data_IF_042342218452
#
_entry.id   IF_042342218452
#
_cell.length_a   1.000
_cell.length_b   1.000
_cell.length_c   1.000
_cell.angle_alpha   90.00
_cell.angle_beta   90.00
_cell.angle_gamma   90.00
#
_symmetry.space_group_name_H-M   'P 1'
#
loop_
_entity.id
_entity.type
_entity.pdbx_description
1 polymer ?
#
# COMPACT_ATOMS: atom_id res chain seq x y z
N UNK A 1 3.76 -18.96 20.73
CA UNK A 1 4.80 -19.35 19.60
C UNK A 1 5.90 -19.06 19.80
N UNK A 2 6.83 -19.08 19.31
CA UNK A 2 8.29 -19.31 18.99
C UNK A 2 8.65 -17.79 17.69
N UNK A 3 9.64 -17.53 17.71
CA UNK A 3 9.47 -16.35 16.78
C UNK A 3 9.48 -17.14 15.44
N UNK A 4 9.85 -18.10 15.25
CA UNK A 4 10.41 -18.85 13.67
C UNK A 4 8.91 -19.16 13.35
N UNK A 5 7.93 -20.14 14.45
CA UNK A 5 6.81 -20.58 14.30
C UNK A 5 6.00 -19.62 13.54
N UNK A 6 5.92 -17.94 14.36
CA UNK A 6 5.12 -16.59 13.84
C UNK A 6 5.58 -16.22 12.40
N UNK A 7 6.82 -16.43 11.88
CA UNK A 7 7.18 -16.62 10.65
C UNK A 7 6.57 -17.35 9.79
N UNK A 8 7.14 -18.53 10.01
CA UNK A 8 6.45 -19.83 9.22
C UNK A 8 4.32 -19.36 9.18
N UNK A 9 3.53 -18.65 9.92
CA UNK A 9 2.52 -18.73 10.18
C UNK A 9 2.18 -17.77 9.07
N UNK A 10 2.96 -16.25 8.81
CA UNK A 10 2.77 -15.66 7.73
C UNK A 10 3.00 -15.66 6.59
N UNK A 11 4.29 -16.94 5.81
CA UNK A 11 4.23 -17.74 4.91
C UNK A 11 3.06 -18.69 4.39
N UNK A 12 3.33 -19.42 5.42
CA UNK A 12 1.63 -20.39 4.62
C UNK A 12 1.01 -19.95 4.47
N UNK A 13 0.34 -18.70 5.61
CA UNK A 13 -0.67 -18.14 5.14
C UNK A 13 -0.85 -17.16 3.70
N UNK A 14 0.37 -16.78 3.30
CA UNK A 14 0.57 -15.99 2.17
C UNK A 14 0.36 -17.14 1.02
N UNK A 15 1.41 -18.01 0.89
CA UNK A 15 0.64 -19.17 0.42
C UNK A 15 -0.32 -19.78 0.25
N UNK A 16 -1.06 -20.19 1.11
CA UNK A 16 -2.28 -21.10 1.22
C UNK A 16 -3.48 -19.64 0.17
N UNK A 17 -3.26 -18.26 0.89
CA UNK A 17 -4.20 -17.42 -0.05
C UNK A 17 -3.82 -16.94 -1.07
N UNK A 18 -2.34 -17.10 -1.44
CA UNK A 18 -2.07 -17.77 -3.33
C UNK A 18 -2.74 -18.37 -3.74
N UNK A 19 -2.33 -19.86 -3.67
CA UNK A 19 -3.10 -20.72 -3.80
C UNK A 19 -4.35 -20.70 -4.03
N UNK A 20 -5.66 -20.21 -2.92
CA UNK A 20 -6.75 -20.13 -3.52
C UNK A 20 -7.08 -19.37 -3.92
N UNK A 21 -6.12 -17.63 -4.24
CA UNK A 21 -6.56 -17.14 -5.28
C UNK A 21 -6.26 -17.00 -6.57
N UNK A 22 -5.50 -18.38 -7.38
CA UNK A 22 -5.12 -18.85 -8.54
C UNK A 22 -6.06 -19.58 -8.83
N UNK A 23 -7.13 -20.60 -7.78
CA UNK A 23 -8.50 -20.59 -8.40
C UNK A 23 -9.41 -19.61 -9.14
N UNK A 24 -9.26 -18.41 -9.67
CA UNK A 24 -9.63 -17.35 -10.26
C UNK A 24 -9.68 -17.98 -11.82
N UNK A 25 -8.50 -18.18 -12.31
CA UNK A 25 -8.47 -19.53 -13.48
C UNK A 25 -9.40 -20.50 -13.97
N UNK A 26 -10.06 -21.08 -12.38
CA UNK A 26 -10.92 -22.58 -13.10
C UNK A 26 -11.84 -21.97 -13.94
N UNK A 27 -12.30 -23.14 -14.46
CA UNK A 27 -13.65 -23.08 -15.37
C UNK A 27 -14.63 -23.51 -14.49
N UNK A 28 -14.41 -23.89 -13.45
CA UNK A 28 -15.64 -23.98 -12.95
C UNK A 28 -16.31 -23.01 -11.55
N UNK A 29 -17.60 -22.83 -11.96
CA UNK A 29 -17.59 -21.07 -11.15
C UNK A 29 -17.67 -21.33 -10.05
N UNK A 30 -18.05 -22.54 -9.23
CA UNK A 30 -17.95 -22.90 -7.61
C UNK A 30 -16.18 -22.95 -7.12
N UNK A 31 -15.52 -22.96 -8.09
CA UNK A 31 -14.09 -23.28 -7.18
C UNK A 31 -13.53 -21.99 -6.96
N UNK A 32 -14.28 -21.47 -8.68
CA UNK A 32 -13.35 -19.61 -8.69
C UNK A 32 -14.10 -18.67 -7.32
N UNK A 33 -15.21 -19.22 -6.99
CA UNK A 33 -15.91 -18.15 -5.94
C UNK A 33 -15.46 -18.64 -4.60
N UNK A 34 -15.11 -20.01 -4.24
CA UNK A 34 -14.58 -20.64 -3.44
C UNK A 34 -13.32 -20.31 -3.03
N UNK A 35 -12.60 -20.25 -4.24
CA UNK A 35 -10.97 -19.24 -4.09
C UNK A 35 -10.70 -18.28 -3.61
N UNK A 36 -11.74 -17.16 -4.45
CA UNK A 36 -11.57 -15.87 -4.03
C UNK A 36 -12.02 -15.47 -2.42
N UNK A 37 -12.91 -16.11 -1.99
CA UNK A 37 -13.40 -15.84 -0.99
C UNK A 37 -12.55 -16.46 0.15
N UNK A 38 -12.41 -17.91 -0.13
CA UNK A 38 -10.95 -18.07 1.05
C UNK A 38 -9.55 -17.43 0.66
N UNK A 39 -9.04 -16.71 -0.12
CA UNK A 39 -7.99 -15.52 -0.57
C UNK A 39 -8.10 -14.38 0.55
N UNK A 40 -8.97 -14.38 0.48
CA UNK A 40 -9.66 -13.00 1.87
C UNK A 40 -10.01 -13.29 2.90
N UNK A 41 -10.59 -14.67 3.22
CA UNK A 41 -10.99 -14.63 4.31
C UNK A 41 -10.10 -15.59 5.19
N UNK A 42 -9.20 -16.20 5.11
CA UNK A 42 -7.93 -16.78 5.66
C UNK A 42 -6.92 -15.66 5.84
N UNK A 43 -6.44 -14.80 5.14
CA UNK A 43 -5.79 -13.89 5.85
C UNK A 43 -6.54 -12.81 6.92
N UNK A 44 -7.32 -12.58 6.49
CA UNK A 44 -8.41 -11.62 7.76
C UNK A 44 -8.59 -12.48 8.89
N UNK A 45 -8.53 -13.71 8.85
CA UNK A 45 -9.19 -14.29 10.25
C UNK A 45 -7.61 -14.26 10.88
N UNK A 46 -6.17 -14.50 10.50
CA UNK A 46 -5.50 -14.19 11.12
C UNK A 46 -5.30 -12.81 11.55
N UNK A 47 -5.60 -11.64 11.11
CA UNK A 47 -5.48 -10.08 11.45
C UNK A 47 -6.65 -10.21 12.46
N UNK A 48 -7.73 -10.73 12.59
CA UNK A 48 -8.88 -10.64 13.87
C UNK A 48 -8.04 -11.21 14.88
N UNK A 49 -7.73 -12.24 14.82
CA UNK A 49 -7.17 -13.14 15.84
C UNK A 49 -5.79 -12.70 16.62
N UNK A 50 -5.74 -12.52 16.39
CA UNK A 50 -4.14 -11.46 16.41
C UNK A 50 -4.39 -10.46 18.00
N UNK A 51 -3.45 -10.83 18.76
CA UNK A 51 -3.63 -9.90 19.84
C UNK A 51 -1.93 -9.64 20.71
N UNK A 52 -1.88 -8.15 20.52
CA UNK A 52 -0.92 -7.54 20.63
C UNK A 52 0.54 -7.48 19.37
N UNK A 53 0.16 -7.38 18.43
CA UNK A 53 0.98 -8.23 17.08
C UNK A 53 1.22 -6.42 16.47
N UNK A 54 2.01 -5.65 16.25
CA UNK A 54 2.12 -5.14 15.56
C UNK A 54 2.25 -3.65 16.30
N UNK A 55 3.12 -2.41 16.24
CA UNK A 55 3.29 -1.59 16.76
C UNK A 55 1.78 -0.31 17.03
N UNK A 56 0.91 -0.29 16.41
CA UNK A 56 0.22 0.38 16.47
C UNK A 56 -1.20 -0.40 16.67
N UNK A 57 -1.11 -1.72 17.19
CA UNK A 57 -2.27 -2.74 17.79
C UNK A 57 -3.17 -1.89 18.74
N UNK A 58 -1.95 -1.85 19.66
CA UNK A 58 -2.95 -1.35 20.89
C UNK A 58 -3.44 -0.04 20.95
N UNK A 59 -3.43 0.99 20.10
CA UNK A 59 -3.75 2.25 19.67
C UNK A 59 -5.11 1.82 19.21
N UNK A 60 -5.15 1.39 18.13
CA UNK A 60 -6.69 0.65 17.34
C UNK A 60 -7.44 -0.03 18.14
N UNK A 61 -7.18 -0.77 18.76
CA UNK A 61 -7.50 -1.75 20.23
C UNK A 61 -8.31 -0.50 21.12
N UNK A 62 -7.81 0.23 21.75
CA UNK A 62 -8.25 0.90 22.45
C UNK A 62 -9.28 2.18 21.72
N UNK A 63 -9.03 2.77 20.49
CA UNK A 63 -10.07 3.47 19.95
C UNK A 63 -11.03 2.48 19.41
N UNK A 64 -10.82 1.52 19.30
CA UNK A 64 -12.17 0.42 18.74
C UNK A 64 -12.94 0.08 20.03
N UNK A 65 -12.11 -0.41 21.52
CA UNK A 65 -12.75 -0.44 22.79
C UNK A 65 -13.68 0.97 22.90
N UNK A 66 -13.58 2.15 22.29
CA UNK A 66 -13.84 3.29 23.48
C UNK A 66 -14.86 3.82 21.84
N UNK A 67 -14.98 3.54 21.01
CA UNK A 67 -16.08 3.41 19.76
C UNK A 67 -16.98 2.91 20.45
N UNK A 68 -17.13 1.96 21.29
CA UNK A 68 -18.49 1.43 21.88
C UNK A 68 -19.58 2.01 22.68
N UNK A 69 -18.62 2.66 22.85
CA UNK A 69 -19.55 4.04 23.98
C UNK A 69 -19.74 5.30 23.53
N UNK A 70 -19.57 5.38 22.13
CA UNK A 70 -19.26 6.91 21.64
C UNK A 70 -20.58 6.93 20.37
N UNK A 71 -21.17 8.07 20.25
CA UNK A 71 -22.25 8.16 18.93
C UNK A 71 -21.43 8.57 18.27
N UNK A 72 -22.36 8.50 16.70
CA UNK A 72 -22.14 8.89 15.04
C UNK A 72 -21.97 10.94 15.74
N UNK A 73 -22.45 11.23 16.51
CA UNK A 73 -22.28 12.81 16.43
C UNK A 73 -21.05 13.16 17.08
N UNK A 74 -21.14 12.52 18.64
CA UNK A 74 -19.42 13.05 18.67
C UNK A 74 -18.27 12.44 17.58
N UNK A 75 -18.40 12.03 17.03
CA UNK A 75 -17.44 11.35 15.95
C UNK A 75 -17.33 12.49 15.16
N UNK A 76 -18.82 13.25 14.39
CA UNK A 76 -18.42 14.22 13.47
C UNK A 76 -18.53 15.92 14.11
N UNK A 77 -18.45 15.69 15.24
CA UNK A 77 -18.00 16.87 15.59
C UNK A 77 -16.48 17.16 16.20
N UNK A 78 -15.90 16.12 16.54
CA UNK A 78 -14.45 16.55 16.49
C UNK A 78 -13.87 16.39 17.99
N UNK A 79 -15.02 16.23 18.70
CA UNK A 79 -14.91 16.92 20.49
C UNK A 79 -13.76 15.62 21.03
N UNK A 80 -13.77 14.13 20.71
CA UNK A 80 -13.49 13.05 20.66
C UNK A 80 -11.86 12.96 20.35
N UNK A 81 -11.25 13.02 21.45
CA UNK A 81 -9.50 13.09 20.88
C UNK A 81 -8.88 11.99 20.22
N UNK A 82 -9.57 10.97 19.71
CA UNK A 82 -9.24 9.96 18.84
C UNK A 82 -7.94 9.93 18.03
N UNK A 83 -7.63 10.83 17.59
CA UNK A 83 -6.25 11.22 16.88
C UNK A 83 -6.60 10.57 16.04
N UNK A 84 -7.37 9.95 15.03
CA UNK A 84 -7.66 9.00 13.69
C UNK A 84 -8.90 10.25 12.78
N UNK A 85 -8.62 9.75 11.29
CA UNK A 85 -8.99 10.30 11.06
C UNK A 85 -10.96 10.03 10.85
N UNK A 86 -11.23 10.69 10.27
CA UNK A 86 -13.07 10.47 10.29
C UNK A 86 -13.40 10.16 9.92
N UNK A 87 -13.26 9.53 8.44
CA UNK A 87 -13.99 8.56 7.85
C UNK A 87 -13.69 7.14 7.87
N UNK A 88 -12.40 6.96 8.80
CA UNK A 88 -12.18 5.84 9.39
C UNK A 88 -12.87 5.55 10.42
N UNK A 89 -12.83 6.74 11.94
CA UNK A 89 -13.81 6.14 12.77
C UNK A 89 -14.95 5.72 12.53
N UNK A 90 -15.88 6.41 11.64
CA UNK A 90 -17.08 6.15 10.98
C UNK A 90 -17.69 4.67 10.60
N UNK A 91 -16.13 3.97 9.79
CA UNK A 91 -16.65 2.84 9.33
C UNK A 91 -15.91 1.92 10.43
N UNK A 92 -15.22 2.22 11.32
CA UNK A 92 -14.82 1.44 12.51
C UNK A 92 -16.22 1.56 13.83
N UNK A 93 -17.11 2.06 13.53
CA UNK A 93 -18.02 2.67 13.96
C UNK A 93 -18.80 1.36 14.17
N UNK A 94 -19.37 1.37 12.46
CA UNK A 94 -20.23 0.51 11.92
C UNK A 94 -19.59 -1.01 12.54
N UNK A 95 -18.46 -1.37 12.09
CA UNK A 95 -17.62 -2.81 12.52
C UNK A 95 -18.02 -2.51 13.68
N UNK A 96 -17.95 -2.37 14.62
CA UNK A 96 -17.95 -1.68 16.28
C UNK A 96 -19.07 -1.99 16.16
N UNK A 97 -20.46 -1.58 16.03
CA UNK A 97 -22.06 -1.67 16.49
C UNK A 97 -21.98 -2.88 15.85
N UNK A 98 -21.65 -3.69 14.33
CA UNK A 98 -21.90 -5.04 13.71
C UNK A 98 -21.44 -6.13 14.93
N UNK A 99 -20.90 -6.01 15.67
CA UNK A 99 -20.30 -6.72 16.13
C UNK A 99 -19.49 -7.03 18.09
N UNK A 100 -19.59 -5.74 18.31
CA UNK A 100 -19.35 -5.12 19.87
C UNK A 100 -17.76 -5.64 20.00
N UNK A 101 -16.77 -6.35 19.08
CA UNK A 101 -15.79 -6.92 19.58
C UNK A 101 -14.59 -6.23 18.37
N UNK A 102 -13.68 -5.85 19.12
CA UNK A 102 -12.79 -5.52 18.55
C UNK A 102 -11.87 -6.42 17.40
N UNK A 103 -11.81 -7.68 17.88
CA UNK A 103 -10.66 -8.44 16.81
C UNK A 103 -11.73 -8.83 15.87
N UNK A 104 -12.95 -8.52 15.58
CA UNK A 104 -13.96 -8.90 14.84
C UNK A 104 -13.58 -7.42 13.58
N UNK A 105 -13.47 -5.83 14.63
CA UNK A 105 -13.16 -4.70 13.89
C UNK A 105 -11.56 -5.15 12.70
N UNK A 106 -10.86 -5.62 13.54
CA UNK A 106 -9.40 -6.25 12.92
C UNK A 106 -9.90 -6.80 11.85
N UNK A 107 -10.60 -7.87 11.52
CA UNK A 107 -11.43 -8.70 10.68
C UNK A 107 -11.87 -7.85 9.58
N UNK A 108 -12.87 -7.01 9.86
CA UNK A 108 -13.70 -6.12 8.92
C UNK A 108 -12.44 -5.40 8.18
N UNK A 109 -11.63 -4.53 8.36
CA UNK A 109 -10.51 -3.61 8.33
C UNK A 109 -9.58 -4.75 7.57
N UNK A 110 -9.09 -5.90 7.22
CA UNK A 110 -8.00 -6.91 6.66
C UNK A 110 -8.99 -7.28 5.59
N UNK A 111 -10.42 -7.60 5.99
CA UNK A 111 -11.38 -7.65 4.94
C UNK A 111 -11.57 -6.89 3.85
N UNK A 112 -11.86 -5.96 4.14
CA UNK A 112 -11.86 -4.54 3.30
C UNK A 112 -10.86 -4.18 2.50
N UNK A 113 -9.12 -4.39 3.25
CA UNK A 113 -8.23 -4.16 2.00
C UNK A 113 -7.77 -5.28 1.24
N UNK A 114 -7.98 -6.31 1.32
CA UNK A 114 -8.50 -7.62 0.44
C UNK A 114 -9.00 -7.86 -0.50
N UNK A 115 -10.64 -7.43 0.03
CA UNK A 115 -11.58 -7.23 -1.18
C UNK A 115 -10.96 -5.69 -1.88
N UNK A 116 -10.95 -4.85 -1.69
CA UNK A 116 -10.40 -3.46 -2.78
C UNK A 116 -9.17 -3.40 -3.36
N UNK A 117 -8.03 -4.22 -2.95
CA UNK A 117 -7.18 -4.51 -3.83
C UNK A 117 -7.50 -5.87 -4.80
N UNK A 118 -8.06 -6.99 -4.58
CA UNK A 118 -8.43 -8.06 -5.39
C UNK A 118 -9.34 -7.23 -6.89
N UNK A 119 -10.37 -6.84 -6.23
CA UNK A 119 -10.86 -5.85 -7.09
C UNK A 119 -10.27 -4.97 -8.34
N UNK A 120 -9.71 -4.16 -7.55
CA UNK A 120 -8.42 -3.53 -8.28
C UNK A 120 -7.63 -4.39 -9.62
N UNK A 121 -6.99 -5.85 -8.92
CA UNK A 121 -5.97 -6.47 -9.93
C UNK A 121 -6.55 -7.37 -10.52
N UNK A 122 -7.89 -7.84 -10.11
CA UNK A 122 -8.67 -8.50 -11.01
C UNK A 122 -9.20 -7.93 -12.36
N UNK A 123 -8.92 -6.79 -12.61
CA UNK A 123 -9.36 -5.56 -13.89
C UNK A 123 -7.78 -6.07 -15.10
N UNK A 124 -7.07 -6.33 -14.45
CA UNK A 124 -5.65 -6.42 -14.73
C UNK A 124 -5.21 -7.90 -15.07
N UNK A 125 -6.33 -8.55 -14.79
CA UNK A 125 -6.00 -10.68 -15.01
C UNK A 125 -5.67 -10.98 -16.43
N UNK A 126 -6.15 -10.52 -17.54
CA UNK A 126 -5.83 -10.85 -18.86
C UNK A 126 -4.59 -10.75 -18.94
N UNK A 127 -3.75 -9.49 -18.83
CA UNK A 127 -2.31 -9.10 -19.48
C UNK A 127 -1.28 -8.93 -18.41
N UNK A 128 -1.69 -9.49 -17.28
CA UNK A 128 -0.85 -9.37 -15.66
C UNK A 128 -0.84 -10.80 -14.96
N UNK A 129 0.29 -11.35 -14.43
CA UNK A 129 0.19 -12.09 -13.65
C UNK A 129 -0.20 -11.88 -12.46
N UNK A 130 -1.76 -11.86 -11.96
CA UNK A 130 -2.10 -11.59 -11.02
C UNK A 130 -1.91 -11.90 -9.34
N UNK A 131 -1.79 -13.34 -10.23
CA UNK A 131 -1.47 -14.43 -8.40
C UNK A 131 -0.22 -14.17 -8.06
N UNK A 132 0.62 -13.51 -9.00
CA UNK A 132 2.10 -13.28 -8.50
C UNK A 132 2.03 -11.58 -7.73
N UNK A 133 1.12 -11.08 -8.29
CA UNK A 133 0.74 -9.81 -8.08
C UNK A 133 0.12 -9.30 -6.41
N UNK A 134 -0.64 -10.49 -5.92
CA UNK A 134 -1.64 -10.65 -4.78
C UNK A 134 -0.60 -11.42 -3.96
N UNK A 135 0.82 -12.55 -4.29
CA UNK A 135 1.38 -12.69 -3.43
C UNK A 135 2.74 -11.52 -2.86
N UNK A 136 3.01 -10.86 -4.35
CA UNK A 136 3.69 -9.62 -3.57
C UNK A 136 2.94 -8.55 -2.76
N UNK A 137 1.63 -8.27 -3.25
CA UNK A 137 1.30 -7.63 -1.89
C UNK A 137 1.02 -7.75 -0.99
N UNK A 138 0.45 -9.51 -0.60
CA UNK A 138 0.43 -10.11 0.78
C UNK A 138 1.73 -9.37 1.39
N UNK A 139 3.12 -9.59 1.33
CA UNK A 139 4.08 -10.05 2.04
C UNK A 139 4.98 -8.11 1.67
N UNK A 140 4.49 -7.60 0.89
CA UNK A 140 4.97 -5.90 1.08
C UNK A 140 3.81 -5.50 1.78
N UNK A 141 3.08 -5.39 1.74
CA UNK A 141 1.92 -4.27 2.17
C UNK A 141 0.65 -4.72 2.86
N UNK A 142 0.17 -5.80 2.59
CA UNK A 142 -0.95 -6.61 3.73
C UNK A 142 -0.31 -6.89 5.10
N UNK A 143 0.75 -7.10 5.30
CA UNK A 143 1.35 -7.83 6.69
C UNK A 143 1.93 -6.35 7.44
N UNK A 144 2.01 -5.14 6.57
CA UNK A 144 2.57 -3.72 6.63
C UNK A 144 1.26 -3.24 7.73
N UNK A 145 0.15 -3.45 6.64
CA UNK A 145 -1.10 -2.65 7.47
C UNK A 145 -1.88 -3.42 8.63
N UNK A 146 -0.72 -4.40 9.41
CA UNK A 146 -0.90 -4.53 10.92
C UNK A 146 -0.88 -3.06 11.80
N UNK A 147 0.01 -2.42 11.17
CA UNK A 147 0.70 -1.44 11.85
C UNK A 147 -0.07 -0.34 11.45
N UNK A 148 0.33 -0.26 9.86
CA UNK A 148 -0.68 1.53 9.45
C UNK A 148 -2.11 0.83 8.57
N UNK A 149 -2.88 0.59 9.31
CA UNK A 149 -4.09 0.01 8.50
C UNK A 149 -5.18 1.00 7.71
N UNK A 150 -5.22 2.13 8.40
CA UNK A 150 -5.69 3.21 7.58
C UNK A 150 -4.99 3.72 6.69
N UNK A 151 -3.73 3.55 6.36
CA UNK A 151 -3.13 4.29 5.49
C UNK A 151 -2.79 2.88 3.96
N UNK A 152 -3.03 1.93 4.24
CA UNK A 152 -2.91 0.79 3.75
C UNK A 152 -4.06 0.18 3.07
N UNK A 153 -5.48 0.74 3.78
CA UNK A 153 -7.09 1.09 2.57
C UNK A 153 -6.74 1.94 2.10
N UNK A 154 -6.15 2.91 2.26
CA UNK A 154 -5.96 4.22 1.48
C UNK A 154 -5.74 3.86 0.10
N UNK A 155 -4.22 3.48 0.37
CA UNK A 155 -3.45 2.87 -0.75
C UNK A 155 -4.23 1.73 -2.22
N UNK A 156 -4.96 1.14 -1.21
CA UNK A 156 -5.95 0.39 -2.22
C UNK A 156 -6.78 0.79 -3.13
N UNK A 157 -7.81 2.62 -1.99
CA UNK A 157 -8.31 3.14 -3.03
C UNK A 157 -7.67 3.67 -4.06
N UNK A 158 -6.30 4.54 -3.88
CA UNK A 158 -5.44 5.29 -4.60
C UNK A 158 -4.97 4.24 -5.70
N UNK A 159 -4.65 3.19 -5.39
CA UNK A 159 -4.42 2.08 -6.40
C UNK A 159 -5.84 1.77 -7.83
N UNK A 160 -6.72 1.46 -6.89
CA UNK A 160 -7.75 1.73 -7.91
C UNK A 160 -8.30 2.67 -9.05
N UNK A 161 -7.92 3.69 -8.42
CA UNK A 161 -8.43 5.57 -8.53
C UNK A 161 -7.34 5.01 -10.25
N UNK A 162 -5.99 4.68 -10.11
CA UNK A 162 -5.41 4.77 -11.43
C UNK A 162 -5.63 4.33 -12.63
N UNK A 163 -6.85 3.76 -12.45
CA UNK A 163 -7.82 3.28 -14.13
C UNK A 163 -8.34 4.13 -14.25
N UNK A 164 -8.58 5.26 -13.52
CA UNK A 164 -9.23 6.12 -14.24
C UNK A 164 -8.17 7.49 -15.13
N UNK A 165 -7.06 7.77 -14.35
CA UNK A 165 -6.21 8.14 -15.26
C UNK A 165 -5.99 7.52 -16.53
N UNK A 166 -6.11 6.63 -16.60
CA UNK A 166 -6.05 5.48 -17.79
C UNK A 166 -7.01 6.19 -18.44
N UNK A 167 -8.41 5.92 -18.40
CA UNK A 167 -9.68 6.28 -18.81
C UNK A 167 -10.35 8.02 -19.30
N UNK A 168 -9.13 8.46 -18.94
CA UNK A 168 -9.90 10.24 -18.64
C UNK A 168 -10.86 10.59 -18.16
N UNK A 169 -10.88 9.90 -16.65
CA UNK A 169 -12.62 10.40 -15.96
C UNK A 169 -12.08 11.24 -14.51
N UNK A 170 -11.75 12.22 -14.14
CA UNK A 170 -11.03 12.91 -13.62
C UNK A 170 -11.83 13.15 -12.74
N UNK A 171 -12.98 13.13 -12.85
CA UNK A 171 -14.39 12.78 -11.50
C UNK A 171 -14.17 11.78 -11.15
N UNK A 172 -14.35 10.73 -11.63
CA UNK A 172 -14.25 9.43 -10.54
C UNK A 172 -12.82 9.34 -9.80
N UNK A 173 -11.85 9.77 -10.73
CA UNK A 173 -10.33 9.77 -9.69
C UNK A 173 -10.32 10.74 -8.70
N UNK A 174 -10.82 11.80 -8.21
CA UNK A 174 -10.87 13.13 -7.72
C UNK A 174 -11.78 12.20 -6.58
N UNK A 175 -13.08 11.60 -6.45
CA UNK A 175 -13.74 11.16 -5.56
C UNK A 175 -13.01 9.98 -4.90
N UNK A 176 -12.48 8.88 -5.96
CA UNK A 176 -11.56 8.11 -5.58
C UNK A 176 -10.71 8.58 -3.92
N UNK A 177 -10.04 9.56 -4.56
CA UNK A 177 -8.92 10.27 -3.79
C UNK A 177 -9.46 10.51 -2.72
N UNK A 178 -10.59 12.06 -2.88
CA UNK A 178 -11.54 12.36 -1.81
C UNK A 178 -11.70 11.25 -0.63
N UNK A 179 -12.38 10.08 -0.78
CA UNK A 179 -12.57 8.76 -0.17
C UNK A 179 -11.59 8.96 0.36
N UNK A 180 -10.20 8.25 -0.03
CA UNK A 180 -8.78 7.70 0.00
C UNK A 180 -8.81 8.65 1.65
N UNK A 181 -8.83 10.15 1.24
CA UNK A 181 -8.62 11.39 2.27
C UNK A 181 -9.36 11.60 3.61
N UNK A 182 -10.40 10.68 3.47
CA UNK A 182 -11.43 10.58 4.77
C UNK A 182 -10.71 9.54 5.75
N UNK A 183 -10.70 8.41 4.79
CA UNK A 183 -9.75 7.13 5.47
C UNK A 183 -8.22 7.75 6.27
N UNK A 184 -7.35 8.39 5.70
CA UNK A 184 -6.15 8.88 5.60
C UNK A 184 -5.73 10.29 5.05
N UNK A 185 -5.84 11.16 5.54
CA UNK A 185 -5.59 12.63 4.84
C UNK A 185 -4.98 12.64 3.39
N UNK A 186 -3.39 12.08 4.11
CA UNK A 186 -2.04 12.05 3.52
C UNK A 186 -2.44 11.85 1.98
N UNK A 187 -3.53 10.75 1.90
CA UNK A 187 -4.11 10.39 0.40
C UNK A 187 -4.09 11.32 -0.88
N UNK A 188 -4.79 12.65 -0.10
CA UNK A 188 -4.53 13.73 -1.33
C UNK A 188 -3.61 14.22 -1.52
N UNK A 189 -2.21 13.95 -1.04
CA UNK A 189 -1.02 13.65 -2.17
C UNK A 189 -0.70 12.63 -2.72
N UNK A 190 -1.66 11.93 -3.45
CA UNK A 190 -1.83 11.34 -4.83
C UNK A 190 -2.45 12.05 -5.90
N UNK A 191 -3.02 13.49 -6.44
CA UNK A 191 -4.00 14.05 -6.74
C UNK A 191 -2.92 13.97 -7.93
N UNK A 192 -0.96 14.73 -8.08
CA UNK A 192 -0.53 14.57 -8.77
C UNK A 192 -0.23 13.54 -9.82
N UNK A 193 -0.86 12.48 -9.67
CA UNK A 193 -0.95 11.06 -10.31
C UNK A 193 -1.38 11.15 -11.94
N UNK A 194 -2.17 12.42 -11.55
CA UNK A 194 -3.53 12.33 -13.02
C UNK A 194 -2.37 13.47 -13.88
N UNK A 195 -1.56 14.31 -13.36
CA UNK A 195 -1.01 14.66 -14.17
C UNK A 195 0.11 14.25 -15.23
N UNK A 196 0.65 13.01 -14.43
CA UNK A 196 1.75 12.34 -15.00
C UNK A 196 1.21 11.31 -16.68
N UNK A 197 -0.06 11.53 -16.86
CA UNK A 197 -0.39 10.93 -18.23
C UNK A 197 -1.02 12.20 -18.88
N UNK A 198 -0.55 11.62 -20.59
CA UNK A 198 -1.28 12.44 -21.61
C UNK A 198 -2.40 12.10 -22.31
N UNK A 199 -3.52 12.57 -21.53
CA UNK A 199 -4.94 12.27 -22.21
C UNK A 199 -5.08 12.64 -23.53
N UNK A 200 -4.15 13.57 -24.30
CA UNK A 200 -4.75 14.05 -25.73
C UNK A 200 -4.23 12.81 -26.39
N UNK A 201 -2.50 12.02 -26.12
CA UNK A 201 -2.03 11.05 -26.93
C UNK A 201 -2.10 9.72 -26.26
N UNK A 202 -3.00 9.23 -24.84
CA UNK A 202 -2.76 8.17 -24.57
C UNK A 202 -1.34 7.96 -24.34
N UNK A 203 -0.53 8.77 -23.63
CA UNK A 203 0.74 7.73 -23.38
C UNK A 203 1.20 8.81 -22.60
N UNK A 204 1.87 8.25 -21.56
CA UNK A 204 2.97 9.10 -20.42
C UNK A 204 3.26 10.45 -20.94
N UNK A 205 3.38 11.24 -19.94
CA UNK A 205 4.21 12.19 -20.20
C UNK A 205 5.39 12.72 -20.87
N UNK A 206 5.57 13.62 -21.81
CA UNK A 206 6.72 14.10 -22.80
C UNK A 206 7.72 14.00 -21.72
N UNK A 207 9.54 13.67 -22.35
CA UNK A 207 10.37 13.52 -22.10
C UNK A 207 10.67 14.83 -21.22
N UNK A 208 10.41 15.64 -22.17
CA UNK A 208 10.70 17.59 -21.08
C UNK A 208 10.03 17.27 -19.97
N UNK A 209 8.57 17.36 -19.93
CA UNK A 209 7.41 16.89 -19.13
C UNK A 209 7.82 16.31 -17.80
N UNK A 210 8.28 14.85 -18.03
CA UNK A 210 9.14 14.07 -17.00
C UNK A 210 10.24 14.79 -16.42
N UNK A 211 11.25 14.91 -16.47
CA UNK A 211 12.45 15.78 -16.75
C UNK A 211 12.22 17.11 -15.05
N UNK A 212 11.07 17.63 -15.25
CA UNK A 212 10.26 19.10 -14.96
C UNK A 212 9.53 18.23 -13.89
N UNK A 213 9.09 17.69 -14.41
CA UNK A 213 8.37 16.74 -12.90
C UNK A 213 9.17 16.06 -11.61
N UNK A 214 10.26 15.17 -12.41
CA UNK A 214 11.26 15.08 -11.47
C UNK A 214 12.10 15.55 -10.75
N UNK A 215 12.55 17.05 -11.38
CA UNK A 215 13.28 17.95 -10.53
C UNK A 215 12.18 18.44 -9.78
N UNK A 216 11.26 18.76 -9.72
CA UNK A 216 10.25 19.40 -8.83
C UNK A 216 10.25 18.52 -7.94
N UNK A 217 9.94 17.09 -7.68
CA UNK A 217 10.14 15.76 -6.76
C UNK A 217 11.52 15.89 -6.36
N UNK A 218 12.55 16.07 -7.09
CA UNK A 218 13.73 16.05 -5.87
C UNK A 218 13.82 17.71 -5.21
N UNK A 219 13.43 18.95 -5.84
CA UNK A 219 13.52 20.17 -4.83
C UNK A 219 12.01 19.95 -3.70
N UNK A 220 11.14 19.49 -3.81
CA UNK A 220 10.26 19.33 -2.92
C UNK A 220 10.90 18.37 -1.79
N UNK A 221 11.89 17.46 -2.06
CA UNK A 221 12.02 15.94 -0.88
C UNK A 221 13.07 16.77 -0.23
N UNK A 222 14.01 17.80 -0.93
CA UNK A 222 15.30 18.11 -0.30
C UNK A 222 14.45 19.32 0.51
N UNK A 223 13.69 20.44 0.22
CA UNK A 223 12.71 21.64 0.81
C UNK A 223 11.95 21.21 1.30
N UNK A 224 11.57 20.02 1.77
CA UNK A 224 10.20 19.39 2.88
C UNK A 224 9.81 19.96 4.36
N UNK A 225 11.06 20.49 4.73
CA UNK A 225 11.10 20.95 6.05
C UNK A 225 10.83 22.61 5.94
N UNK A 226 11.50 23.40 5.13
CA UNK A 226 11.47 24.74 4.62
C UNK A 226 10.15 24.96 4.32
N UNK A 227 8.80 23.80 3.77
CA UNK A 227 7.64 24.07 3.16
C UNK A 227 6.61 23.91 4.35
N UNK A 228 7.17 22.78 5.28
CA UNK A 228 6.51 22.68 6.30
C UNK A 228 6.67 23.93 7.27
N UNK A 229 7.86 24.48 7.61
CA UNK A 229 7.93 26.00 8.61
C UNK A 229 7.22 26.67 7.82
N UNK A 230 6.99 26.84 6.46
CA UNK A 230 6.68 28.64 6.04
C UNK A 230 5.36 28.33 6.43
N UNK A 231 4.19 27.11 5.97
CA UNK A 231 3.03 27.08 6.23
C UNK A 231 3.18 27.29 7.47
N UNK A 232 3.52 26.69 8.85
CA UNK A 232 3.19 26.72 10.20
C UNK A 232 3.05 27.93 10.70
N UNK A 233 3.56 29.27 9.65
CA UNK A 233 3.25 30.74 9.99
C UNK A 233 2.32 30.77 10.23
N UNK A 234 1.31 30.33 9.36
CA UNK A 234 -0.14 30.54 8.83
C UNK A 234 -1.07 29.85 10.25
N UNK A 235 -0.61 28.99 10.97
CA UNK A 235 -1.25 28.38 11.71
C UNK A 235 -2.13 27.64 11.40
N UNK A 236 -2.09 27.09 10.01
CA UNK A 236 -2.55 26.04 9.59
C UNK A 236 -2.77 24.68 10.73
N UNK A 237 -3.92 24.14 11.25
CA UNK A 237 -3.95 23.12 12.38
C UNK A 237 -3.52 21.89 11.64
N UNK A 238 -3.47 21.19 10.23
CA UNK A 238 -3.08 20.13 9.91
C UNK A 238 -2.04 20.31 9.90
N UNK A 239 -0.87 21.54 9.20
CA UNK A 239 0.20 21.41 9.23
C UNK A 239 1.04 21.76 10.67
N UNK A 240 0.53 21.88 12.06
CA UNK A 240 0.87 22.19 12.72
C UNK A 240 0.87 20.46 13.45
N UNK A 241 0.32 20.33 13.15
CA UNK A 241 -0.11 18.18 13.58
C UNK A 241 1.72 17.45 13.19
N UNK A 242 2.00 18.30 11.80
CA UNK A 242 3.29 17.22 11.04
C UNK A 242 4.59 17.69 11.94
N UNK A 243 4.12 19.39 12.64
CA UNK A 243 5.62 19.88 12.85
C UNK A 243 6.44 19.13 13.65
N UNK A 244 6.01 17.97 14.64
CA UNK A 244 6.54 17.09 15.40
C UNK A 244 7.59 15.78 14.65
N UNK A 245 7.31 15.69 13.43
CA UNK A 245 8.11 15.40 12.41
C UNK A 245 9.16 15.99 11.72
N UNK A 246 9.75 17.08 12.43
CA UNK A 246 10.76 17.85 11.77
C UNK A 246 11.89 17.50 12.32
N UNK A 247 12.07 17.52 13.53
CA UNK A 247 13.21 17.15 14.43
C UNK A 247 13.87 15.70 14.49
N UNK A 248 13.31 14.77 13.61
CA UNK A 248 14.12 13.33 13.48
C UNK A 248 15.56 13.16 13.29
N UNK A 249 15.98 11.99 13.95
CA UNK A 249 17.24 11.52 13.93
C UNK A 249 17.38 11.47 12.92
N UNK A 250 18.88 11.28 12.57
CA UNK A 250 19.35 10.52 11.15
C UNK A 250 18.77 8.97 11.03
N UNK A 251 17.78 8.35 10.60
CA UNK A 251 17.67 7.02 10.39
C UNK A 251 18.70 6.01 9.53
N UNK A 252 18.87 4.88 9.67
CA UNK A 252 18.88 3.95 8.10
C UNK A 252 17.51 4.11 7.97
N UNK A 253 17.86 4.31 5.94
CA UNK A 253 17.21 3.88 5.44
C UNK A 253 17.20 2.49 4.02
N UNK A 254 16.82 2.06 4.65
CA UNK A 254 17.34 0.36 4.11
C UNK A 254 16.09 0.39 2.91
N UNK A 255 14.69 0.81 2.80
CA UNK A 255 14.00 0.67 2.10
C UNK A 255 14.42 1.74 0.73
N UNK A 256 14.98 2.67 0.74
CA UNK A 256 15.28 3.68 -0.27
C UNK A 256 16.21 2.94 -0.99
N UNK A 257 17.41 2.45 -0.34
CA UNK A 257 18.50 1.33 -1.42
C UNK A 257 17.96 0.26 -1.95
N UNK A 258 16.93 0.35 -1.32
CA UNK A 258 16.49 -1.49 -2.16
C UNK A 258 15.17 -0.52 -3.04
N UNK A 259 14.40 0.43 -2.84
CA UNK A 259 13.78 1.25 -4.13
C UNK A 259 14.53 2.21 -5.48
N UNK A 260 15.75 2.16 -4.99
CA UNK A 260 16.69 2.45 -5.50
C UNK A 260 17.60 1.52 -6.83
N UNK A 261 17.97 0.27 -6.00
CA UNK A 261 18.14 -1.03 -6.85
C UNK A 261 17.13 -1.14 -7.98
N UNK A 262 15.87 -1.53 -7.33
CA UNK A 262 14.40 -1.78 -7.78
C UNK A 262 14.22 -1.06 -9.44
N UNK A 263 14.71 1.05 -9.11
CA UNK A 263 14.29 1.42 -9.91
C UNK A 263 15.22 0.84 -11.28
N UNK A 264 17.00 0.75 -10.87
CA UNK A 264 17.83 0.78 -11.72
C UNK A 264 16.90 -1.04 -12.81
N UNK A 265 16.51 -1.21 -12.11
CA UNK A 265 15.93 -2.86 -12.74
C UNK A 265 14.90 -2.44 -13.41
N UNK A 266 14.27 -1.73 -13.12
CA UNK A 266 12.99 -1.70 -14.19
C UNK A 266 13.08 -0.82 -15.40
N UNK A 267 14.27 0.09 -14.83
CA UNK A 267 14.61 0.86 -16.48
C UNK A 267 15.48 0.31 -17.10
N UNK A 268 15.68 -0.89 -16.71
CA UNK A 268 16.55 -2.02 -17.57
C UNK A 268 15.80 -3.11 -18.28
N UNK A 269 14.76 -3.05 -17.49
CA UNK A 269 13.42 -4.39 -18.14
C UNK A 269 13.34 -3.66 -18.72
N UNK A 270 12.39 -1.85 -19.01
CA UNK A 270 11.76 -1.50 -19.98
C UNK A 270 12.51 -1.07 -21.32
N UNK A 271 14.11 -1.44 -20.99
CA UNK A 271 14.97 -0.91 -21.96
C UNK A 271 14.78 -2.46 -23.01
N UNK A 272 15.01 -3.04 -22.31
CA UNK A 272 14.76 -4.92 -22.90
C UNK A 272 13.73 -5.59 -23.60
N UNK A 273 12.53 -5.13 -23.12
CA UNK A 273 11.14 -5.41 -23.85
C UNK A 273 10.24 -4.58 -24.67
N UNK A 274 11.10 -3.47 -24.82
CA UNK A 274 10.88 -2.45 -26.17
C UNK A 274 9.31 -1.93 -26.17
N UNK A 275 9.04 -0.99 -25.76
CA UNK A 275 7.51 -0.55 -25.55
C UNK A 275 6.18 -1.13 -25.94
N UNK A 276 5.71 -2.08 -25.65
CA UNK A 276 4.70 -2.69 -25.59
C UNK A 276 3.81 -2.42 -25.32
N UNK A 277 3.72 -1.99 -23.67
CA UNK A 277 2.70 -1.61 -22.97
C UNK A 277 3.05 -0.15 -22.34
N UNK A 278 2.45 0.97 -22.98
CA UNK A 278 2.78 2.47 -22.59
C UNK A 278 2.18 2.69 -21.19
N UNK A 279 1.66 1.72 -20.20
CA UNK A 279 1.00 1.96 -18.63
C UNK A 279 2.55 1.60 -18.49
N UNK A 280 3.29 0.60 -18.37
CA UNK A 280 4.82 0.16 -17.78
C UNK A 280 5.30 1.53 -17.55
N UNK A 281 6.06 2.13 -18.66
CA UNK A 281 6.28 3.44 -18.88
C UNK A 281 6.22 4.47 -17.91
N UNK A 282 4.15 4.63 -17.30
CA UNK A 282 3.43 5.65 -15.98
C UNK A 282 3.82 5.13 -14.97
N UNK A 283 3.96 3.34 -14.60
CA UNK A 283 4.18 2.62 -13.71
C UNK A 283 5.53 3.14 -13.37
N UNK A 284 6.65 2.88 -14.13
CA UNK A 284 7.69 3.34 -13.75
C UNK A 284 8.04 4.33 -13.73
N UNK A 285 7.86 5.40 -14.21
CA UNK A 285 7.84 7.03 -13.85
C UNK A 285 7.41 7.51 -11.85
N UNK A 286 5.60 6.56 -12.11
CA UNK A 286 5.13 6.77 -10.30
C UNK A 286 5.89 5.99 -9.21
N UNK A 287 6.73 4.85 -10.11
CA UNK A 287 7.88 4.09 -9.14
C UNK A 287 8.46 5.17 -8.40
N UNK A 288 9.42 5.45 -9.39
CA UNK A 288 10.74 6.88 -9.45
C UNK A 288 10.11 7.79 -8.27
N UNK A 289 8.82 8.23 -8.59
CA UNK A 289 8.35 9.43 -7.40
C UNK A 289 8.82 8.18 -6.27
N UNK A 290 7.84 7.49 -6.18
CA UNK A 290 7.95 6.64 -4.45
C UNK A 290 9.12 6.60 -4.29
N UNK A 291 10.30 6.32 -4.85
CA UNK A 291 11.52 6.02 -4.29
C UNK A 291 12.20 7.53 -4.44
N UNK A 292 11.89 8.22 -4.86
CA UNK A 292 12.16 10.06 -4.19
C UNK A 292 11.56 10.19 -3.05
N UNK A 293 10.16 10.26 -3.00
CA UNK A 293 9.91 10.80 -1.78
C UNK A 293 10.05 9.29 -0.64
N UNK A 294 10.91 8.42 -0.90
CA UNK A 294 10.81 7.92 0.47
C UNK A 294 12.31 8.10 0.89
N UNK A 295 13.18 8.89 0.11
CA UNK A 295 14.22 9.99 0.53
C UNK A 295 14.37 10.44 2.02
N UNK A 296 13.10 10.71 2.08
CA UNK A 296 12.65 11.87 2.86
C UNK A 296 13.06 10.57 4.72
N UNK A 297 12.77 9.40 4.04
CA UNK A 297 13.10 8.69 5.07
C UNK A 297 14.15 8.27 6.22
N UNK A 298 15.11 9.10 5.19
CA UNK A 298 15.96 9.15 5.99
C UNK A 298 16.06 10.53 6.70
N UNK A 299 14.82 11.37 7.38
CA UNK A 299 15.02 11.89 8.05
C UNK A 299 13.90 11.78 9.48
N UNK A 300 12.25 11.19 8.64
CA UNK A 300 11.50 11.06 8.91
C UNK A 300 10.93 9.75 8.38
N UNK A 301 10.83 8.69 9.63
CA UNK A 301 9.84 7.26 9.12
C UNK A 301 8.43 7.21 8.91
N UNK A 302 8.21 8.86 9.24
CA UNK A 302 6.18 8.69 9.45
C UNK A 302 6.36 9.80 7.92
N UNK A 303 7.03 10.76 7.78
CA UNK A 303 6.63 11.73 6.40
C UNK A 303 7.33 10.55 4.84
N UNK A 304 8.30 9.39 5.09
CA UNK A 304 8.40 8.71 4.04
C UNK A 304 7.51 7.89 3.72
N UNK A 305 6.22 7.16 4.62
CA UNK A 305 4.73 6.79 4.50
C UNK A 305 4.30 7.35 3.09
N UNK A 306 4.09 8.74 2.82
CA UNK A 306 3.86 9.06 1.65
C UNK A 306 3.73 8.47 0.15
N UNK A 307 5.45 7.61 -0.03
CA UNK A 307 5.46 6.90 -0.74
C UNK A 307 4.78 5.67 -1.28
N UNK A 308 4.17 5.10 0.15
CA UNK A 308 3.16 4.09 -0.71
C UNK A 308 2.23 4.27 -1.18
N UNK A 309 1.77 5.14 -1.52
CA UNK A 309 0.80 5.78 -2.37
C UNK A 309 1.07 5.88 -4.37
N UNK A 310 2.80 6.05 -4.26
CA UNK A 310 2.99 5.74 -5.54
C UNK A 310 3.81 4.36 -5.72
N UNK A 311 4.31 3.51 -4.89
CA UNK A 311 4.87 2.49 -4.13
C UNK A 311 4.23 1.28 -5.29
N UNK A 312 2.78 1.42 -4.64
CA UNK A 312 2.08 -0.06 -4.90
C UNK A 312 1.80 -0.27 -6.58
N UNK A 313 2.15 0.49 -7.14
CA UNK A 313 2.46 -0.08 -8.43
C UNK A 313 3.64 -0.63 -8.95
N UNK A 314 4.25 -0.66 -7.90
CA UNK A 314 5.68 -2.16 -7.79
C UNK A 314 5.21 -3.60 -7.86
N UNK A 315 4.23 -3.86 -7.92
CA UNK A 315 3.51 -4.98 -7.55
C UNK A 315 3.14 -5.75 -9.17
N UNK A 316 2.70 -4.70 -10.10
CA UNK A 316 2.22 -4.70 -11.50
C UNK A 316 3.80 -5.17 -11.50
N UNK A 317 4.51 -4.25 -11.62
CA UNK A 317 6.14 -3.75 -12.16
C UNK A 317 6.87 -5.26 -12.23
N UNK A 318 7.17 -6.17 -10.68
CA UNK A 318 7.74 -7.01 -10.37
C UNK A 318 6.70 -7.93 -11.08
N UNK A 319 5.47 -8.31 -11.01
CA UNK A 319 4.88 -9.40 -11.94
C UNK A 319 5.04 -9.72 -13.49
N UNK A 320 5.72 -8.68 -13.55
CA UNK A 320 6.38 -8.56 -15.41
C UNK A 320 7.54 -8.76 -15.37
N UNK A 321 8.71 -8.95 -14.39
CA UNK A 321 9.81 -8.91 -14.75
C UNK A 321 10.25 -10.48 -15.31
N UNK A 322 9.31 -11.26 -14.73
CA UNK A 322 9.41 -12.56 -15.81
C UNK A 322 9.77 -12.76 -17.07
N UNK A 323 9.05 -11.60 -17.97
CA UNK A 323 9.55 -11.44 -19.43
C UNK A 323 10.61 -10.64 -20.23
N UNK A 324 11.59 -10.21 -19.05
CA UNK A 324 13.02 -10.20 -19.51
C UNK A 324 13.93 -11.49 -20.65
N UNK A 325 13.81 -12.28 -19.37
CA UNK A 325 14.06 -13.83 -19.93
C UNK A 325 13.23 -14.53 -21.22
N UNK A 326 13.86 -15.40 -21.95
CA UNK A 326 12.95 -16.07 -22.81
C UNK A 326 11.73 -16.88 -22.40
N UNK A 327 11.00 -17.59 -23.17
CA UNK A 327 10.05 -18.14 -22.29
C UNK A 327 10.56 -19.53 -21.50
N UNK A 328 11.35 -20.16 -22.16
CA UNK A 328 11.74 -21.61 -21.17
C UNK A 328 12.56 -21.09 -19.89
N UNK A 329 12.88 -20.09 -19.66
CA UNK A 329 13.52 -19.60 -18.67
C UNK A 329 12.42 -18.61 -17.46
N UNK A 330 11.35 -18.31 -18.12
CA UNK A 330 10.43 -17.43 -17.12
C UNK A 330 10.04 -18.43 -15.67
N UNK A 331 9.58 -19.41 -15.81
CA UNK A 331 9.35 -20.11 -14.58
C UNK A 331 10.07 -19.85 -13.73
N UNK A 332 11.56 -20.16 -14.10
CA UNK A 332 12.80 -19.87 -13.10
C UNK A 332 13.05 -18.45 -12.51
N UNK A 333 12.48 -17.70 -13.09
CA UNK A 333 13.03 -16.15 -13.27
C UNK A 333 11.66 -15.59 -12.24
N UNK A 334 10.07 -16.25 -12.38
CA UNK A 334 9.30 -16.73 -11.39
C UNK A 334 9.75 -16.72 -9.71
N UNK A 335 10.62 -17.64 -9.93
CA UNK A 335 10.74 -18.75 -9.16
C UNK A 335 12.11 -17.52 -7.79
N UNK A 336 12.72 -16.91 -8.72
CA UNK A 336 13.49 -15.83 -8.02
C UNK A 336 13.47 -14.88 -7.38
N UNK A 337 12.37 -14.19 -8.28
CA UNK A 337 11.27 -13.37 -7.87
C UNK A 337 10.45 -13.51 -6.31
N UNK A 338 9.95 -15.11 -6.31
CA UNK A 338 9.33 -15.32 -5.21
C UNK A 338 10.07 -15.62 -3.99
N UNK A 339 11.23 -15.87 -4.20
CA UNK A 339 12.46 -15.98 -3.39
C UNK A 339 13.05 -14.54 -3.09
N UNK A 340 13.00 -13.51 -4.09
CA UNK A 340 13.64 -12.24 -3.61
C UNK A 340 12.27 -11.80 -2.46
N UNK A 341 11.19 -11.87 -2.68
CA UNK A 341 10.18 -11.57 -1.36
C UNK A 341 9.96 -12.03 -0.54
N UNK A 342 10.14 -13.12 -0.66
CA UNK A 342 10.24 -13.92 0.50
C UNK A 342 11.50 -13.61 1.72
N UNK A 343 12.90 -13.16 0.96
CA UNK A 343 13.89 -13.08 1.65
C UNK A 343 13.93 -11.61 1.86
N UNK A 344 13.16 -10.61 1.19
CA UNK A 344 13.01 -9.28 1.48
C UNK A 344 12.14 -8.91 3.07
N UNK A 345 10.82 -10.15 2.57
CA UNK A 345 9.95 -10.17 4.04
C UNK A 345 10.90 -10.89 5.32
N UNK A 346 11.40 -11.84 4.83
CA UNK A 346 12.52 -12.20 6.16
C UNK A 346 13.18 -11.61 7.08
N UNK A 347 13.87 -10.51 6.14
CA UNK A 347 14.65 -9.64 6.49
C UNK A 347 13.70 -8.47 7.14
N UNK A 348 13.02 -8.11 6.94
CA UNK A 348 12.53 -6.67 7.18
C UNK A 348 11.65 -7.42 8.60
N UNK A 349 10.62 -8.39 8.45
CA UNK A 349 10.11 -8.80 9.51
C UNK A 349 10.64 -9.57 11.17
N UNK A 350 11.54 -10.56 10.73
CA UNK A 350 12.18 -11.37 11.32
C UNK A 350 13.84 -10.74 12.05
N UNK A 351 14.40 -9.79 10.85
CA UNK A 351 15.94 -9.99 11.59
C UNK A 351 15.65 -8.48 11.66
N UNK A 352 14.99 -7.46 11.49
CA UNK A 352 15.01 -6.19 11.54
C UNK A 352 13.67 -6.07 12.30
N UNK A 353 12.93 -6.93 12.43
CA UNK A 353 11.34 -6.55 13.58
C UNK A 353 10.59 -5.39 13.03
N UNK A 354 11.00 -5.04 11.81
CA UNK A 354 10.13 -4.10 11.06
C UNK A 354 8.91 -3.84 11.72
N UNK A 355 8.05 -3.09 12.25
CA UNK A 355 6.85 -3.05 12.90
C UNK A 355 6.32 -4.17 14.11
N UNK A 356 6.95 -5.03 14.57
CA UNK A 356 6.81 -5.42 15.64
C UNK A 356 5.58 -6.87 15.47
N UNK A 357 6.17 -7.01 14.19
CA UNK A 357 4.96 -8.07 13.96
C UNK A 357 5.52 -9.39 14.08
N UNK A 358 6.65 -10.29 14.51
CA UNK A 358 7.01 -11.26 15.21
C UNK A 358 7.47 -11.03 16.52
N UNK A 359 7.19 -11.98 17.95
CA UNK A 359 5.79 -12.90 17.50
C UNK A 359 4.52 -12.88 17.47
N UNK A 360 4.01 -13.40 16.50
CA UNK A 360 2.52 -13.47 16.37
C UNK A 360 1.51 -14.05 17.64
N UNK A 361 0.95 -13.57 18.58
CA UNK A 361 0.37 -13.96 19.84
C UNK A 361 -1.57 -13.80 19.02
N UNK A 362 -2.08 -14.62 19.77
CA UNK A 362 -3.53 -14.66 20.28
C UNK A 362 -4.36 -14.42 21.29
#
# INVERSE_FOLDING_TARGET
MDEIESLLIYLIVAFIATFFFSLYKSKKLILKEIGLLLSVVIPSIIAGIRYNVGTDYNNYYASFEQLKDVNYFWILKDDVHFNLDRGFLLISKIFVDFSNNSRIVFFLWSLTILVLFIFTVYSYRYDYDITLIFFVFLLLYYYTSFNILRQIVAVCIIFRSIKYVFDNKLSKFLILVGIASTIHITAVLSIPLWFLWNHKTNEPISKKRRRCILVFAVLFVTLWQYVLRFFAIFNISIVTKYMVYLNGNKYSNISFIIKLGLTVVFIIFQSLIKREDKKIDFFILVFIISMLIEYVGFYSSYVKRISLYYSIVEVILISRLQLIVKMESRKLMRLMVVLSIVTYFVVGAYMLRQGNLIPFTV
#
